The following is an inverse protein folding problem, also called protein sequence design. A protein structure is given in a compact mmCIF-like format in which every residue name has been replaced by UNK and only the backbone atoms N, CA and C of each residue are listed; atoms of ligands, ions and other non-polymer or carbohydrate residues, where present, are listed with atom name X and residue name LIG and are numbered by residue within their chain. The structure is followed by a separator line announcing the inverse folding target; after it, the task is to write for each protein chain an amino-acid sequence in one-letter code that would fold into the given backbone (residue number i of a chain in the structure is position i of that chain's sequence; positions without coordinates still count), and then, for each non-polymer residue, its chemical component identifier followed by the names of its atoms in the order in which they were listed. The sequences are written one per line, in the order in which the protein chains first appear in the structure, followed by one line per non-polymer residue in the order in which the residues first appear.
data_IF_727057097764
#
_entry.id   IF_727057097764
#
_cell.length_a   1.000
_cell.length_b   1.000
_cell.length_c   1.000
_cell.angle_alpha   90.00
_cell.angle_beta   90.00
_cell.angle_gamma   90.00
#
_symmetry.space_group_name_H-M   'P 1'
#
loop_
_entity.id
_entity.type
_entity.pdbx_description
1 polymer ?
#
# COMPACT_ATOMS: atom_id res chain seq x y z
N UNK A 1 -11.34 43.50 -24.08
CA UNK A 1 -10.33 42.25 -24.40
C UNK A 1 -10.97 41.74 -22.58
N UNK A 2 -11.42 40.80 -22.67
CA UNK A 2 -11.44 40.32 -21.07
C UNK A 2 -10.62 38.63 -21.31
N UNK A 3 -9.49 38.31 -20.54
CA UNK A 3 -8.88 37.15 -21.06
C UNK A 3 -9.49 36.17 -19.91
N UNK A 4 -10.11 35.12 -20.63
CA UNK A 4 -10.37 34.04 -19.46
C UNK A 4 -9.27 33.10 -19.00
N UNK A 5 -8.82 33.29 -17.73
CA UNK A 5 -8.00 32.56 -17.29
C UNK A 5 -8.76 31.40 -16.79
N UNK A 6 -8.13 30.14 -18.03
CA UNK A 6 -8.88 29.13 -17.28
C UNK A 6 -7.44 28.50 -16.79
N UNK A 7 -7.68 28.26 -15.18
CA UNK A 7 -7.15 27.49 -14.49
C UNK A 7 -7.65 25.89 -14.64
N UNK A 8 -6.48 25.06 -15.16
CA UNK A 8 -6.70 23.88 -15.29
C UNK A 8 -6.08 23.03 -14.19
N UNK A 9 -6.95 23.19 -13.06
CA UNK A 9 -6.74 22.44 -11.68
C UNK A 9 -6.28 21.10 -11.81
N UNK A 10 -5.03 20.86 -12.35
CA UNK A 10 -4.93 19.43 -12.30
C UNK A 10 -4.94 18.79 -10.95
N UNK A 11 -5.99 17.78 -11.01
CA UNK A 11 -6.45 17.15 -10.65
C UNK A 11 -5.82 15.85 -9.79
N UNK A 12 -4.65 16.42 -8.91
CA UNK A 12 -3.50 15.63 -8.34
C UNK A 12 -4.49 14.22 -7.71
N UNK A 13 -4.07 13.02 -8.71
CA UNK A 13 -4.34 12.02 -8.23
C UNK A 13 -3.31 11.33 -7.32
N UNK A 14 -3.85 10.93 -5.54
CA UNK A 14 -2.87 10.48 -4.72
C UNK A 14 -2.47 9.17 -5.52
N UNK A 15 -1.37 8.85 -4.46
CA UNK A 15 -0.22 7.60 -4.56
C UNK A 15 -1.46 6.18 -4.36
N UNK A 16 -0.97 5.69 -5.46
CA UNK A 16 -1.18 3.96 -5.38
C UNK A 16 -0.14 2.75 -5.49
N UNK A 17 -0.43 1.97 -4.39
CA UNK A 17 0.82 1.08 -4.56
C UNK A 17 0.23 0.08 -4.97
N UNK A 18 1.52 -0.26 -6.06
CA UNK A 18 1.17 -1.55 -6.92
C UNK A 18 2.40 -2.06 -6.78
N UNK A 19 2.54 -4.34 -6.74
CA UNK A 19 3.26 -4.68 -6.34
C UNK A 19 4.53 -4.40 -7.80
N UNK A 20 5.90 -4.95 -6.84
CA UNK A 20 6.81 -4.82 -7.70
C UNK A 20 6.96 -6.32 -8.51
N UNK A 21 7.44 -6.66 -9.30
CA UNK A 21 8.02 -8.18 -10.33
C UNK A 21 8.22 -9.29 -8.89
N UNK A 22 9.08 -8.84 -7.97
CA UNK A 22 9.27 -9.62 -6.87
C UNK A 22 8.36 -9.88 -5.81
N UNK A 23 7.39 -9.18 -5.72
CA UNK A 23 5.79 -9.10 -5.04
C UNK A 23 4.97 -10.25 -5.79
N UNK A 24 5.00 -9.89 -7.29
CA UNK A 24 4.43 -10.35 -7.67
C UNK A 24 4.76 -12.33 -7.89
N UNK A 25 5.93 -11.99 -8.29
CA UNK A 25 6.67 -13.45 -8.11
C UNK A 25 6.57 -14.15 -7.24
N UNK A 26 6.82 -13.43 -6.01
CA UNK A 26 6.52 -13.87 -4.29
C UNK A 26 4.92 -14.55 -3.56
N UNK A 27 4.03 -13.55 -4.32
CA UNK A 27 2.51 -13.53 -4.22
C UNK A 27 1.89 -12.63 -2.86
N UNK A 28 3.34 -11.94 -2.64
CA UNK A 28 3.37 -11.03 -1.21
C UNK A 28 3.44 -9.52 -1.35
N UNK A 29 3.27 -9.10 -0.90
CA UNK A 29 3.24 -7.34 -0.94
C UNK A 29 3.20 -6.72 0.68
N UNK A 30 4.04 -6.07 0.98
CA UNK A 30 4.51 -5.66 2.00
C UNK A 30 4.41 -3.88 2.18
N UNK A 31 3.93 -2.87 2.73
CA UNK A 31 3.97 -1.26 3.03
C UNK A 31 4.20 -1.18 4.68
N UNK A 32 5.19 -0.58 5.15
CA UNK A 32 5.34 -0.01 6.75
C UNK A 32 5.76 1.53 6.28
N UNK A 33 5.03 2.32 7.55
CA UNK A 33 5.21 3.56 7.40
C UNK A 33 6.06 3.34 9.17
N UNK A 34 7.23 4.11 9.21
CA UNK A 34 7.82 5.05 10.06
C UNK A 34 7.90 6.01 10.50
N UNK A 35 7.32 6.70 11.43
CA UNK A 35 7.10 8.08 12.03
C UNK A 35 8.41 9.23 12.07
N UNK A 36 9.58 8.10 12.99
CA UNK A 36 10.98 8.85 13.39
C UNK A 36 11.50 9.15 12.14
N UNK A 37 11.23 7.87 10.85
CA UNK A 37 12.29 8.66 9.55
C UNK A 37 11.22 9.31 8.36
N UNK A 38 9.53 9.07 9.02
CA UNK A 38 8.51 9.53 7.52
C UNK A 38 9.21 9.03 6.39
N UNK A 39 8.78 7.58 6.19
CA UNK A 39 9.35 7.55 5.37
C UNK A 39 8.17 5.79 5.05
N UNK A 40 7.97 5.32 4.00
CA UNK A 40 7.09 4.32 3.45
C UNK A 40 8.06 3.24 2.96
N UNK A 41 8.69 1.76 3.71
CA UNK A 41 9.21 1.33 3.10
C UNK A 41 8.73 -0.18 2.97
N UNK A 42 8.95 -0.49 1.57
CA UNK A 42 7.90 -1.20 0.58
C UNK A 42 8.84 -2.73 0.36
N UNK A 43 9.04 -3.54 0.94
CA UNK A 43 9.94 -4.92 1.53
C UNK A 43 9.52 -5.99 2.37
N UNK A 44 9.73 -6.78 2.12
CA UNK A 44 9.09 -7.82 3.19
C UNK A 44 9.41 -8.16 4.58
N UNK A 45 10.63 -7.64 4.58
CA UNK A 45 11.98 -8.41 5.58
C UNK A 45 11.51 -7.24 6.23
N UNK A 46 11.78 -7.30 8.29
CA UNK A 46 11.53 -6.51 9.14
C UNK A 46 12.85 -5.23 9.12
N UNK A 47 13.68 -6.08 8.49
CA UNK A 47 14.97 -4.86 8.66
C UNK A 47 14.88 -3.42 8.17
N UNK A 48 15.37 -2.41 8.58
CA UNK A 48 14.70 -1.02 7.48
C UNK A 48 16.21 -1.21 6.58
N UNK A 49 15.43 -1.88 5.43
CA UNK A 49 16.10 -1.54 4.15
C UNK A 49 16.50 -0.30 3.50
N UNK A 50 18.32 0.12 3.19
CA UNK A 50 18.87 0.69 2.86
C UNK A 50 18.11 0.85 0.84
N UNK A 51 17.64 2.01 0.39
CA UNK A 51 17.18 3.30 -0.02
C UNK A 51 16.25 2.11 -1.43
N UNK A 52 16.38 1.19 -1.80
CA UNK A 52 15.81 0.23 -3.10
C UNK A 52 14.74 0.45 -3.03
N UNK A 53 13.79 0.98 -1.99
CA UNK A 53 12.18 1.10 -2.57
C UNK A 53 11.33 1.41 -0.91
N UNK A 54 11.68 2.72 -1.06
CA UNK A 54 11.41 3.74 0.14
C UNK A 54 10.44 5.18 -0.86
N UNK A 55 9.58 5.23 0.28
CA UNK A 55 8.66 6.99 -0.45
C UNK A 55 8.81 7.25 1.23
N UNK A 56 9.60 8.67 0.46
CA UNK A 56 10.00 9.64 1.89
C UNK A 56 8.52 10.82 1.68
N UNK A 57 8.50 10.60 2.83
CA UNK A 57 7.09 11.82 3.60
C UNK A 57 5.63 11.22 3.47
N UNK A 58 5.16 11.18 4.70
CA UNK A 58 3.88 10.91 4.81
C UNK A 58 2.83 11.01 3.82
N UNK A 59 2.61 12.31 3.20
CA UNK A 59 1.73 12.63 2.06
C UNK A 59 2.12 12.41 0.87
N UNK A 60 2.85 11.49 0.17
CA UNK A 60 4.05 11.17 -1.22
C UNK A 60 3.09 9.30 -0.92
N UNK A 61 2.66 9.00 0.08
CA UNK A 61 2.69 7.73 -0.18
C UNK A 61 0.75 7.69 0.14
N UNK A 62 0.50 9.04 0.76
CA UNK A 62 -1.03 8.54 1.04
C UNK A 62 -1.58 8.82 -0.29
N UNK A 63 -3.01 7.99 -0.39
CA UNK A 63 -3.76 8.33 -1.91
C UNK A 63 -4.63 9.54 -1.50
N UNK A 64 -5.31 9.62 -0.41
CA UNK A 64 -5.86 10.69 0.30
C UNK A 64 -5.23 11.47 1.49
N UNK A 65 -5.03 12.79 1.73
CA UNK A 65 -4.15 13.62 2.64
C UNK A 65 -4.81 14.48 3.32
N UNK A 66 -5.88 14.55 3.68
CA UNK A 66 -6.53 16.28 3.91
C UNK A 66 -6.68 16.18 5.53
N UNK A 67 -6.80 17.34 6.08
CA UNK A 67 -6.45 17.86 7.36
C UNK A 67 -5.62 17.25 8.56
N UNK A 68 -4.24 16.58 7.75
CA UNK A 68 -3.83 16.40 8.81
C UNK A 68 -2.12 16.40 8.34
N UNK A 69 -1.72 16.18 9.64
CA UNK A 69 -0.22 16.43 9.44
C UNK A 69 1.08 15.51 10.49
N UNK A 70 2.16 15.12 10.18
CA UNK A 70 2.84 14.47 11.11
C UNK A 70 3.60 15.77 12.32
N UNK A 71 3.47 15.52 13.58
CA UNK A 71 3.79 16.69 14.30
C UNK A 71 4.64 16.28 15.91
N UNK A 72 4.89 16.78 16.19
CA UNK A 72 6.20 15.98 17.01
C UNK A 72 5.52 16.87 18.74
N UNK A 73 5.30 16.34 19.87
CA UNK A 73 5.39 16.21 21.29
C UNK A 73 6.56 16.93 21.77
N UNK A 74 7.12 17.86 21.95
CA UNK A 74 8.58 18.08 22.35
C UNK A 74 8.82 18.67 23.46
N UNK A 75 7.48 18.45 24.37
CA UNK A 75 7.76 17.80 25.87
C UNK A 75 7.57 16.49 26.16
N UNK A 76 6.81 15.47 25.44
CA UNK A 76 7.32 14.05 25.43
C UNK A 76 7.96 13.44 24.34
N UNK A 77 8.52 13.67 23.81
CA UNK A 77 9.47 13.38 22.59
C UNK A 77 8.40 12.45 21.66
N UNK A 78 6.97 12.84 21.73
CA UNK A 78 5.96 11.85 20.93
C UNK A 78 5.77 11.75 19.56
N UNK A 79 6.23 10.94 18.38
CA UNK A 79 5.74 11.48 17.17
C UNK A 79 4.42 11.21 16.87
N UNK A 80 3.71 11.47 16.24
CA UNK A 80 2.23 11.37 15.65
C UNK A 80 1.39 11.98 14.28
N UNK A 81 0.77 11.32 13.76
CA UNK A 81 -0.12 11.82 12.81
C UNK A 81 -1.37 12.80 13.70
N UNK A 82 -1.83 13.99 13.48
CA UNK A 82 -2.53 14.84 13.89
C UNK A 82 -3.36 15.43 13.11
N UNK A 83 -4.22 16.60 13.59
CA UNK A 83 -4.75 17.47 12.65
C UNK A 83 -3.99 18.78 13.22
N UNK A 84 -4.04 19.42 11.72
CA UNK A 84 -3.45 20.35 11.36
C UNK A 84 -4.69 21.54 11.89
N UNK A 85 -5.98 21.24 11.96
CA UNK A 85 -6.90 22.07 12.23
C UNK A 85 -7.66 21.58 13.15
N UNK A 86 -7.58 22.09 14.43
CA UNK A 86 -8.53 21.38 15.48
C UNK A 86 -9.86 21.68 15.28
N UNK A 87 -10.59 22.99 14.33
CA UNK A 87 -11.45 22.73 14.17
C UNK A 87 -12.62 22.50 12.93
N UNK A 88 -11.82 21.89 12.68
CA UNK A 88 -12.04 20.68 11.39
C UNK A 88 -13.09 19.69 12.01
N UNK A 89 -13.87 19.73 11.05
CA UNK A 89 -14.54 17.89 11.62
C UNK A 89 -14.47 16.55 11.33
N UNK A 90 -13.60 16.85 10.54
CA UNK A 90 -13.10 15.49 10.12
C UNK A 90 -11.75 15.80 9.02
N UNK A 91 -10.62 15.16 9.51
CA UNK A 91 -9.25 14.96 8.65
C UNK A 91 -8.97 13.71 8.70
N UNK A 92 -8.76 13.23 7.37
CA UNK A 92 -8.21 11.77 6.89
C UNK A 92 -7.21 11.35 6.34
N UNK A 93 -6.50 10.61 6.09
CA UNK A 93 -5.41 9.80 5.65
C UNK A 93 -5.72 8.23 4.79
N UNK A 94 -5.68 8.06 3.85
CA UNK A 94 -6.27 6.65 3.18
C UNK A 94 -4.82 6.36 2.55
N UNK A 95 -4.60 5.13 2.09
CA UNK A 95 -3.53 4.55 1.89
C UNK A 95 -4.66 3.26 0.46
N UNK A 96 -4.10 3.25 -0.92
CA UNK A 96 -4.57 2.69 -1.61
C UNK A 96 -3.88 1.75 -2.51
N UNK A 97 -4.18 0.12 -2.39
CA UNK A 97 -3.23 -0.48 -3.11
C UNK A 97 -4.14 -1.32 -4.17
N UNK A 98 -3.28 -1.74 -5.61
CA UNK A 98 -4.28 -1.82 -6.55
C UNK A 98 -2.83 -3.38 -6.99
N UNK A 99 -3.97 -3.87 -7.52
CA UNK A 99 -3.17 -5.26 -7.90
C UNK A 99 -3.47 -5.83 -9.22
N UNK A 100 -4.82 -4.68 -10.07
CA UNK A 100 -5.52 -5.16 -11.22
C UNK A 100 -4.34 -5.77 -12.29
N UNK A 101 -3.70 -4.83 -12.28
CA UNK A 101 -2.72 -4.81 -13.53
C UNK A 101 -1.66 -6.05 -13.30
N UNK A 102 -1.87 -7.07 -12.10
CA UNK A 102 -0.45 -7.97 -12.08
C UNK A 102 -1.13 -9.07 -12.24
N UNK A 103 -2.58 -8.85 -12.33
CA UNK A 103 -3.78 -10.33 -12.85
C UNK A 103 -3.77 -11.18 -11.37
N UNK A 104 -3.13 -10.80 -10.22
CA UNK A 104 -3.55 -11.22 -8.84
C UNK A 104 -4.96 -10.63 -8.14
N UNK A 105 -4.61 -11.72 -6.95
CA UNK A 105 -6.15 -10.94 -6.14
C UNK A 105 -5.52 -11.29 -4.92
N UNK A 106 -6.04 -10.35 -3.51
CA UNK A 106 -5.75 -10.42 -2.25
C UNK A 106 -5.79 -12.06 -1.98
N UNK A 107 -5.33 -12.80 -0.95
CA UNK A 107 -5.53 -13.89 -0.37
C UNK A 107 -5.64 -13.54 0.81
N UNK A 108 -4.60 -12.82 1.67
CA UNK A 108 -5.35 -12.40 2.90
C UNK A 108 -4.68 -11.10 3.04
N UNK A 109 -5.43 -9.86 4.27
CA UNK A 109 -4.99 -8.82 4.09
C UNK A 109 -4.73 -8.69 5.65
N UNK A 110 -3.14 -8.20 6.00
CA UNK A 110 -3.53 -7.71 7.27
C UNK A 110 -2.67 -6.26 7.54
N UNK A 111 -3.39 -5.66 8.47
CA UNK A 111 -3.03 -4.61 8.85
C UNK A 111 -2.86 -4.44 10.67
N UNK A 112 -1.83 -3.48 10.91
CA UNK A 112 -1.39 -3.30 12.12
C UNK A 112 -1.52 -1.79 11.78
N UNK A 113 -2.15 -0.96 13.09
CA UNK A 113 -2.37 0.13 12.89
C UNK A 113 -2.47 1.04 14.22
N UNK A 114 -1.29 1.77 14.53
CA UNK A 114 -1.74 1.69 15.93
C UNK A 114 -1.93 3.38 15.86
N UNK A 115 -3.15 3.53 16.91
CA UNK A 115 -3.47 4.66 17.53
C UNK A 115 -4.17 5.20 19.07
N UNK A 116 -4.50 5.98 19.47
CA UNK A 116 -4.68 6.76 20.73
C UNK A 116 -6.24 5.70 21.08
N UNK A 117 -6.44 5.20 22.13
CA UNK A 117 -7.42 4.17 22.79
C UNK A 117 -9.05 5.21 22.62
N UNK A 118 -8.38 6.31 22.45
CA UNK A 118 -10.19 7.62 22.45
C UNK A 118 -10.87 7.40 21.47
N UNK A 119 -12.01 6.80 21.27
CA UNK A 119 -12.86 6.74 20.65
C UNK A 119 -13.36 7.33 19.27
N UNK A 120 -12.65 8.39 18.86
CA UNK A 120 -12.66 9.55 17.68
C UNK A 120 -11.93 9.20 16.55
N UNK A 121 -11.16 8.00 16.52
CA UNK A 121 -10.24 7.50 15.20
C UNK A 121 -11.25 6.43 14.96
N UNK A 122 -11.18 5.73 13.51
CA UNK A 122 -12.12 5.50 12.98
C UNK A 122 -11.03 4.95 11.69
N UNK A 123 -11.03 3.60 11.50
CA UNK A 123 -10.27 2.66 10.64
C UNK A 123 -10.91 2.15 9.59
N UNK A 124 -10.63 2.17 8.01
CA UNK A 124 -11.64 1.30 7.71
C UNK A 124 -10.49 0.83 6.92
N UNK A 125 -11.56 -0.35 6.36
CA UNK A 125 -10.62 -1.32 5.33
C UNK A 125 -11.81 -1.50 3.92
N UNK A 126 -11.51 -1.04 2.78
CA UNK A 126 -12.76 -1.72 2.00
C UNK A 126 -11.97 -1.68 0.43
N UNK A 127 -12.48 -2.92 0.10
CA UNK A 127 -12.24 -3.59 -0.66
C UNK A 127 -12.90 -2.80 -2.56
N UNK A 128 -12.67 -4.11 -3.59
CA UNK A 128 -13.31 -3.32 -4.57
C UNK A 128 -14.98 -3.60 -4.57
N UNK A 129 -15.68 -2.07 -5.28
CA UNK A 129 -17.30 -1.46 -5.26
C UNK A 129 -17.65 -2.86 -5.36
N UNK A 130 -17.50 -4.46 -5.55
CA UNK A 130 -18.25 -5.76 -5.78
C UNK A 130 -18.58 -6.67 -4.78
N UNK A 131 -17.11 -6.03 -3.83
CA UNK A 131 -17.50 -7.28 -2.31
C UNK A 131 -18.07 -5.48 -1.04
N UNK A 132 -19.15 -6.20 -0.86
CA UNK A 132 -19.81 -5.09 0.13
C UNK A 132 -18.49 -4.70 1.18
N UNK A 133 -18.79 -3.29 1.33
CA UNK A 133 -18.29 -2.72 2.47
C UNK A 133 -18.19 -3.10 4.11
N UNK A 134 -17.32 -3.51 4.96
CA UNK A 134 -16.95 -3.34 6.32
C UNK A 134 -16.20 -4.40 7.13
N UNK A 135 -15.16 -4.48 7.98
CA UNK A 135 -15.96 -3.63 8.89
C UNK A 135 -14.45 -2.38 9.31
N UNK A 136 -14.67 -1.50 10.62
CA UNK A 136 -14.17 -0.66 11.50
C UNK A 136 -13.26 -1.89 12.28
N UNK A 137 -11.82 -1.58 12.00
CA UNK A 137 -10.64 -1.35 12.88
C UNK A 137 -10.71 -1.49 14.20
N UNK A 138 -10.92 -1.68 15.21
CA UNK A 138 -9.99 -1.01 16.56
C UNK A 138 -8.81 -1.05 16.37
N UNK A 139 -8.21 -0.38 16.64
CA UNK A 139 -6.90 0.18 17.26
C UNK A 139 -5.90 -0.85 18.29
N UNK A 140 -5.37 -1.69 16.88
CA UNK A 140 -4.49 -2.01 18.03
C UNK A 140 -2.99 -2.64 17.62
N UNK A 141 -1.78 -2.99 18.31
CA UNK A 141 -0.59 -3.16 18.65
C UNK A 141 -0.36 -3.93 17.67
N UNK A 142 -1.39 -5.22 17.61
CA UNK A 142 -1.36 -6.11 17.05
C UNK A 142 -1.71 -6.76 15.64
N UNK A 143 -1.71 -7.39 14.39
CA UNK A 143 -2.25 -7.76 13.72
C UNK A 143 -3.48 -7.95 13.16
N UNK A 144 -4.57 -7.21 12.71
CA UNK A 144 -5.97 -7.76 12.27
C UNK A 144 -6.09 -8.16 11.00
N UNK A 145 -6.37 -9.52 10.85
CA UNK A 145 -7.14 -9.99 9.64
C UNK A 145 -8.23 -9.71 9.52
N UNK A 146 -8.47 -8.99 7.93
CA UNK A 146 -9.47 -8.38 7.17
C UNK A 146 -9.73 -9.51 6.13
N UNK A 147 -10.75 -10.60 6.65
CA UNK A 147 -11.04 -11.85 5.32
C UNK A 147 -12.29 -11.22 4.39
N UNK A 148 -12.52 -10.13 4.87
CA UNK A 148 -14.09 -9.83 3.79
C UNK A 148 -13.35 -8.83 2.32
N UNK A 149 -12.11 -8.94 2.28
CA UNK A 149 -11.26 -8.08 1.10
C UNK A 149 -10.47 -9.27 0.49
N UNK A 150 -10.51 -10.28 0.86
CA UNK A 150 -10.09 -11.78 -0.26
C UNK A 150 -10.83 -11.81 -1.59
N UNK A 151 -10.15 -11.97 -2.51
CA UNK A 151 -10.52 -11.86 -3.87
C UNK A 151 -10.65 -10.79 -4.58
N UNK A 152 -10.60 -9.65 -3.80
CA UNK A 152 -10.26 -8.16 -3.77
C UNK A 152 -8.62 -8.04 -4.90
N UNK A 153 -9.29 -6.66 -5.76
CA UNK A 153 -7.50 -6.28 -6.71
C UNK A 153 -7.56 -4.90 -6.18
N UNK A 154 -8.32 -3.98 -5.96
CA UNK A 154 -8.05 -3.07 -5.15
C UNK A 154 -8.66 -3.46 -3.41
N UNK A 155 -7.64 -2.51 -2.72
CA UNK A 155 -8.16 -2.79 -0.90
C UNK A 155 -7.45 -0.65 -0.90
N UNK A 156 -8.42 -0.59 -0.26
CA UNK A 156 -8.69 0.85 0.16
C UNK A 156 -8.67 0.86 2.07
N UNK A 157 -7.43 1.69 2.47
CA UNK A 157 -7.32 1.70 3.85
C UNK A 157 -7.47 2.94 4.24
N UNK A 158 -8.26 3.43 5.40
CA UNK A 158 -8.57 5.01 5.63
C UNK A 158 -8.29 4.98 7.50
N UNK A 159 -7.47 6.00 7.92
CA UNK A 159 -7.62 6.34 9.11
C UNK A 159 -8.64 8.32 9.01
N UNK A 160 -9.63 7.78 10.00
CA UNK A 160 -10.57 8.81 9.85
C UNK A 160 -10.07 10.06 11.54
N UNK A 161 -9.93 10.99 11.16
CA UNK A 161 -9.45 11.57 12.98
C UNK A 161 -10.78 12.20 12.76
N UNK A 162 -11.87 12.17 13.60
CA UNK A 162 -13.03 13.07 13.83
C UNK A 162 -12.30 14.39 15.10
N UNK A 163 -13.49 15.60 15.37
CA UNK A 163 -13.29 16.62 16.13
C UNK A 163 -12.61 16.02 17.80
N UNK A 164 -11.72 16.46 17.80
CA UNK A 164 -11.22 15.92 19.46
C UNK A 164 -12.20 16.93 20.41
N UNK A 165 -12.49 16.71 21.22
CA UNK A 165 -12.76 17.25 22.39
C UNK A 165 -11.84 17.99 23.20
N UNK A 166 -12.90 18.96 23.26
CA UNK A 166 -11.77 20.50 23.56
C UNK A 166 -10.54 20.43 24.84
N UNK A 167 -9.11 19.97 24.11
CA UNK A 167 -7.73 19.95 25.37
C UNK A 167 -7.58 18.58 24.58
N UNK A 168 -7.87 17.56 24.23
CA UNK A 168 -7.24 16.63 23.67
C UNK A 168 -6.89 16.47 22.39
N UNK A 169 -5.58 16.27 22.37
CA UNK A 169 -4.69 15.57 20.83
C UNK A 169 -4.89 14.24 20.10
N UNK A 170 -5.80 13.99 19.38
CA UNK A 170 -6.02 12.73 18.81
C UNK A 170 -4.84 12.05 18.00
N UNK A 171 -4.12 10.99 18.00
CA UNK A 171 -3.21 10.62 17.60
C UNK A 171 -3.27 8.97 16.53
N UNK A 172 -3.27 9.47 15.68
CA UNK A 172 -3.14 8.28 14.54
C UNK A 172 -1.62 8.14 14.21
N UNK A 173 -1.28 6.92 14.69
CA UNK A 173 -0.10 6.16 14.49
C UNK A 173 0.84 7.25 15.53
N UNK A 174 0.79 6.20 16.43
CA UNK A 174 1.86 6.74 17.82
C UNK A 174 3.18 6.19 17.83
N UNK A 175 3.79 6.55 17.97
CA UNK A 175 5.49 6.86 18.36
C UNK A 175 6.60 7.22 19.19
N UNK A 176 6.87 6.81 20.67
CA UNK A 176 7.88 7.09 21.54
C UNK A 176 9.52 7.40 20.57
N UNK A 177 9.96 8.61 20.68
CA UNK A 177 10.86 8.52 20.19
C UNK A 177 11.97 7.32 20.46
N UNK A 178 11.95 6.92 21.98
CA UNK A 178 12.23 5.76 22.69
C UNK A 178 12.09 4.57 21.76
N UNK A 179 10.81 4.32 21.36
CA UNK A 179 10.83 3.17 20.88
C UNK A 179 11.88 2.76 19.73
N UNK A 180 12.35 1.64 20.20
CA UNK A 180 13.75 1.31 19.43
C UNK A 180 13.65 1.12 18.03
N UNK A 181 14.76 1.17 17.30
CA UNK A 181 14.58 1.21 15.51
C UNK A 181 13.83 -0.10 15.08
N UNK A 182 12.87 0.03 14.70
CA UNK A 182 12.04 -1.14 13.70
C UNK A 182 10.91 -0.96 13.82
N UNK A 183 10.71 -0.12 15.25
CA UNK A 183 8.87 -0.27 15.25
C UNK A 183 7.76 0.85 14.14
N UNK A 184 7.44 0.28 13.51
CA UNK A 184 6.29 0.84 12.57
C UNK A 184 5.00 0.59 12.57
N UNK A 185 4.52 2.03 13.62
CA UNK A 185 3.27 2.37 14.04
C UNK A 185 2.04 2.00 12.46
N UNK A 186 2.40 1.80 11.28
CA UNK A 186 1.32 1.17 10.11
C UNK A 186 2.32 0.13 10.09
N UNK A 187 1.89 -0.81 9.58
CA UNK A 187 2.43 -2.19 8.89
C UNK A 187 1.19 -2.69 8.27
N UNK A 188 1.16 -3.16 7.14
CA UNK A 188 0.31 -3.59 6.33
C UNK A 188 0.77 -4.79 5.35
N UNK A 189 0.39 -6.25 5.49
CA UNK A 189 0.73 -7.39 4.53
C UNK A 189 -0.22 -7.80 3.93
N UNK A 190 0.04 -8.09 2.77
CA UNK A 190 -1.25 -8.51 1.98
C UNK A 190 -0.35 -9.77 1.13
N UNK A 191 -1.08 -10.72 1.34
CA UNK A 191 -0.50 -12.06 0.71
C UNK A 191 -1.55 -12.34 -0.68
N UNK A 192 -1.34 -12.59 -1.97
CA UNK A 192 -1.46 -12.39 -3.10
C UNK A 192 -2.05 -13.49 -3.63
N UNK A 193 -3.10 -14.14 -4.04
CA UNK A 193 -3.13 -15.14 -5.04
C UNK A 193 -3.56 -14.89 -6.46
N UNK A 194 -3.24 -16.10 -7.43
CA UNK A 194 -3.70 -16.27 -8.71
C UNK A 194 -5.43 -16.13 -8.48
N UNK A 195 -6.15 -15.68 -8.86
CA UNK A 195 -7.99 -16.08 -9.53
C UNK A 195 -8.12 -17.16 -9.62
N UNK A 196 -8.82 -18.06 -8.67
CA UNK A 196 -9.02 -19.52 -8.86
C UNK A 196 -9.99 -19.41 -9.85
N UNK A 197 -10.03 -20.12 -10.97
CA UNK A 197 -11.28 -20.92 -11.85
C UNK A 197 -11.63 -21.73 -10.80
N UNK A 198 -13.35 -21.89 -10.98
CA UNK A 198 -13.91 -22.57 -10.01
C UNK A 198 -13.45 -23.70 -10.37
N UNK A 199 -12.96 -24.42 -11.41
CA UNK A 199 -13.55 -25.68 -12.52
C UNK A 199 -12.63 -26.78 -11.51
N UNK A 200 -13.23 -27.78 -11.40
CA UNK A 200 -12.64 -29.04 -10.92
C UNK A 200 -11.56 -30.09 -12.10
N UNK A 201 -10.41 -29.68 -11.27
CA UNK A 201 -8.95 -30.69 -12.09
C UNK A 201 -7.80 -29.49 -11.82
N UNK A 202 -7.60 -28.42 -11.34
CA UNK A 202 -6.80 -27.26 -10.90
C UNK A 202 -5.46 -27.84 -11.51
N UNK A 203 -4.53 -28.33 -11.94
CA UNK A 203 -2.95 -28.88 -11.87
C UNK A 203 -1.88 -27.83 -11.66
N UNK A 204 -2.06 -26.89 -11.51
CA UNK A 204 -0.99 -25.50 -11.28
C UNK A 204 -1.55 -24.39 -12.08
N UNK A 205 -0.63 -23.50 -11.75
CA UNK A 205 -0.85 -21.78 -11.84
C UNK A 205 0.31 -21.46 -12.95
N UNK A 206 0.85 -21.18 -14.10
CA UNK A 206 2.05 -20.42 -14.57
C UNK A 206 1.35 -18.91 -14.42
N UNK A 207 2.34 -18.04 -14.01
CA UNK A 207 1.83 -16.04 -14.01
C UNK A 207 3.03 -16.21 -15.27
N UNK A 208 2.36 -15.45 -16.33
CA UNK A 208 2.82 -14.99 -17.58
C UNK A 208 3.12 -13.57 -17.68
N UNK A 209 3.95 -12.73 -16.93
CA UNK A 209 4.32 -11.61 -16.68
C UNK A 209 5.04 -11.04 -18.90
N UNK A 210 4.19 -10.43 -19.17
CA UNK A 210 4.58 -9.61 -20.85
C UNK A 210 4.70 -7.72 -20.71
N UNK A 211 5.78 -7.61 -20.81
CA UNK A 211 6.46 -6.29 -20.56
C UNK A 211 7.24 -5.63 -22.23
N UNK A 212 6.99 -5.18 -22.49
CA UNK A 212 7.29 -4.44 -23.41
C UNK A 212 7.69 -2.88 -23.15
N UNK A 213 9.37 -3.13 -23.77
CA UNK A 213 10.13 -1.53 -23.15
C UNK A 213 10.12 -1.01 -24.34
N UNK A 214 9.53 0.09 -24.98
CA UNK A 214 10.37 0.70 -26.17
C UNK A 214 11.51 1.26 -25.96
N UNK A 215 12.72 1.10 -27.05
CA UNK A 215 13.80 1.92 -26.88
C UNK A 215 13.44 3.26 -27.36
N UNK A 216 14.13 4.66 -26.25
CA UNK A 216 13.91 5.60 -26.73
C UNK A 216 14.35 6.27 -28.00
N UNK A 217 13.72 6.09 -28.99
CA UNK A 217 14.51 6.48 -30.65
C UNK A 217 14.30 8.13 -30.45
N UNK A 218 15.62 8.67 -30.07
CA UNK A 218 15.93 10.93 -30.32
C UNK A 218 15.73 10.82 -31.36
N UNK A 219 16.00 9.54 -32.69
CA UNK A 219 16.05 10.39 -34.20
C UNK A 219 15.87 8.93 -34.67
N UNK A 220 14.42 8.65 -35.43
CA UNK A 220 13.82 8.13 -36.69
C UNK A 220 13.31 6.93 -36.80
N UNK A 221 11.77 7.03 -36.43
CA UNK A 221 11.05 6.25 -36.58
C UNK A 221 10.67 4.99 -37.01
N UNK A 222 11.60 4.28 -36.03
CA UNK A 222 11.60 2.66 -35.59
C UNK A 222 10.44 2.21 -34.72
N UNK A 223 9.82 1.35 -34.23
CA UNK A 223 9.38 0.82 -33.19
C UNK A 223 10.22 -0.33 -32.39
N UNK A 224 11.02 -0.30 -32.40
CA UNK A 224 12.34 -0.89 -31.88
C UNK A 224 12.09 -1.17 -30.64
N UNK A 225 11.86 -2.63 -29.69
CA UNK A 225 11.94 -2.18 -28.22
C UNK A 225 12.11 -3.62 -27.60
N UNK A 226 12.26 -3.50 -26.23
CA UNK A 226 12.45 -5.16 -25.46
C UNK A 226 11.00 -5.74 -25.33
N UNK A 227 10.75 -6.87 -25.41
CA UNK A 227 9.65 -7.95 -24.81
C UNK A 227 10.43 -8.20 -24.25
N UNK A 228 10.26 -8.19 -22.27
CA UNK A 228 10.33 -9.23 -21.30
C UNK A 228 9.61 -9.88 -20.83
N UNK A 229 9.96 -11.21 -21.43
CA UNK A 229 8.76 -12.26 -20.61
C UNK A 229 9.20 -12.95 -19.27
N UNK A 230 8.10 -12.88 -18.54
CA UNK A 230 7.96 -13.63 -17.40
C UNK A 230 7.86 -14.62 -16.42
N UNK A 231 8.10 -15.59 -16.27
CA UNK A 231 7.51 -17.42 -16.29
C UNK A 231 7.54 -17.42 -14.48
N UNK A 232 6.24 -17.27 -13.66
CA UNK A 232 6.44 -17.45 -12.51
C UNK A 232 5.45 -18.95 -12.41
N UNK A 233 6.67 -19.82 -12.15
CA UNK A 233 5.80 -21.17 -11.63
C UNK A 233 4.84 -20.48 -10.33
N UNK A 234 3.37 -20.83 -9.99
CA UNK A 234 2.52 -20.82 -9.14
C UNK A 234 2.49 -22.33 -8.64
N UNK A 235 1.05 -21.96 -7.29
CA UNK A 235 1.36 -23.12 -6.55
C UNK A 235 0.76 -24.51 -7.55
N UNK A 236 1.13 -26.01 -7.07
CA UNK A 236 0.91 -26.70 -7.26
C UNK A 236 1.30 -27.81 -8.80
N UNK A 237 2.27 -27.15 -9.34
CA UNK A 237 2.91 -27.49 -10.59
C UNK A 237 4.37 -28.84 -10.33
N UNK A 238 4.73 -28.59 -8.91
CA UNK A 238 6.48 -29.25 -8.48
C UNK A 238 6.48 -29.74 -6.90
N UNK A 239 6.84 -30.60 -6.90
CA UNK A 239 7.15 -31.28 -5.02
C UNK A 239 8.07 -30.32 -4.71
N UNK A 240 7.81 -29.84 -3.64
CA UNK A 240 8.42 -28.54 -2.12
C UNK A 240 9.28 -28.30 -2.30
N UNK A 241 10.37 -29.11 -3.03
CA UNK A 241 11.90 -29.18 -2.62
C UNK A 241 13.01 -28.58 -3.65
N UNK A 242 11.82 -27.87 -4.63
CA UNK A 242 12.61 -27.25 -5.92
C UNK A 242 12.22 -25.94 -6.68
N UNK A 243 12.39 -24.90 -5.16
CA UNK A 243 12.06 -23.85 -5.52
C UNK A 243 13.40 -22.60 -6.49
N UNK A 244 13.14 -22.54 -7.73
CA UNK A 244 14.31 -21.73 -8.63
C UNK A 244 13.20 -21.21 -9.36
N UNK A 245 13.18 -19.99 -9.42
CA UNK A 245 12.78 -19.08 -10.69
C UNK A 245 13.12 -19.49 -11.90
N UNK A 246 12.17 -19.42 -12.54
CA UNK A 246 12.72 -19.72 -14.50
C UNK A 246 12.44 -18.34 -14.65
N UNK A 247 13.45 -17.92 -14.95
CA UNK A 247 13.73 -16.28 -15.68
C UNK A 247 14.29 -17.02 -16.89
N UNK A 248 13.27 -16.87 -18.27
CA UNK A 248 14.08 -17.02 -19.74
C UNK A 248 13.65 -15.31 -20.19
N UNK A 249 14.82 -14.76 -20.84
CA UNK A 249 14.61 -13.79 -21.77
C UNK A 249 14.92 -14.38 -22.93
N UNK A 250 13.91 -13.73 -23.67
CA UNK A 250 13.75 -13.71 -25.31
C UNK A 250 13.85 -12.61 -26.06
N UNK A 251 15.05 -12.50 -26.32
CA UNK A 251 15.56 -11.76 -27.20
C UNK A 251 14.62 -11.92 -28.67
N UNK A 252 14.63 -11.40 -29.41
CA UNK A 252 14.08 -10.81 -30.50
C UNK A 252 14.72 -10.24 -31.58
#
# INVERSE_FOLDING_TARGET
MNGEQTSLSEKQTGFVFKPSLQDISLKRFRMRYSLLSDCYYLHWDDGVCAPLAKIDGLSHGANVFTGVSRLCDDTTGQLYVGKTDIMDKRSEVTWKFDFSDCGLVVRQFRVKGRSSEDDEIDWRVIGDERVGCRPMLAATDDYIDIPEVSGCRVVTVTAVIYAATKGQTLHVLKEAEEAMHGECPLDIKVDLMCPRSQEEGYVGEILLGVKWNPVDEDVGGGSEGQLQVYIVEGAGMVDEDTHKPFNAFIRW
#
